data_IF_220741192322
#
_entry.id   IF_220741192322
#
_cell.length_a   1.000
_cell.length_b   1.000
_cell.length_c   1.000
_cell.angle_alpha   90.00
_cell.angle_beta   90.00
_cell.angle_gamma   90.00
#
_symmetry.space_group_name_H-M   'P 1'
#
loop_
_entity.id
_entity.type
_entity.pdbx_description
1 polymer ?
#
# COMPACT_ATOMS: atom_id res chain seq x y z
N UNK A 1 11.03 13.43 4.46
CA UNK A 1 10.70 14.68 3.19
C UNK A 1 10.23 13.45 1.88
N UNK A 2 9.35 13.17 1.49
CA UNK A 2 8.92 12.59 0.13
C UNK A 2 9.02 13.51 -1.05
N UNK A 3 9.92 12.86 -1.81
CA UNK A 3 10.12 13.63 -3.33
C UNK A 3 11.58 12.64 -3.91
N UNK A 4 12.06 14.14 -4.62
CA UNK A 4 13.37 12.85 -5.64
C UNK A 4 14.54 13.89 -5.15
N UNK A 5 14.65 14.82 -3.97
CA UNK A 5 15.26 15.51 -3.12
C UNK A 5 15.87 14.26 -1.91
N UNK A 6 15.54 13.57 -1.70
CA UNK A 6 15.84 12.02 -0.80
C UNK A 6 17.44 11.78 -1.28
N UNK A 7 18.18 11.62 -0.67
CA UNK A 7 19.80 11.07 -0.80
C UNK A 7 19.71 9.56 -1.99
N UNK A 8 18.65 8.74 -1.31
CA UNK A 8 19.30 7.58 -1.85
C UNK A 8 18.31 7.75 -3.16
N UNK A 9 17.20 8.96 -3.65
CA UNK A 9 16.69 8.75 -4.71
C UNK A 9 18.00 9.25 -5.79
N UNK A 10 18.93 10.49 -5.20
CA UNK A 10 20.13 11.04 -6.18
C UNK A 10 20.96 9.90 -6.15
N UNK A 11 21.60 9.06 -5.71
CA UNK A 11 22.56 7.94 -5.69
C UNK A 11 21.68 7.31 -6.98
N UNK A 12 20.44 6.36 -7.04
CA UNK A 12 19.96 6.16 -8.03
C UNK A 12 19.98 7.02 -9.09
N UNK A 13 19.61 8.31 -9.19
CA UNK A 13 19.82 9.04 -10.66
C UNK A 13 21.27 9.07 -11.45
N UNK A 14 22.32 8.92 -9.76
CA UNK A 14 23.74 9.46 -10.79
C UNK A 14 23.75 7.81 -10.85
N UNK A 15 23.53 6.49 -10.46
CA UNK A 15 24.03 5.21 -11.52
C UNK A 15 23.07 4.92 -12.62
N UNK A 16 22.02 5.56 -12.82
CA UNK A 16 21.38 5.42 -13.89
C UNK A 16 21.87 6.29 -15.07
N UNK A 17 22.56 7.65 -14.90
CA UNK A 17 23.28 8.43 -16.08
C UNK A 17 24.43 7.30 -16.61
N UNK A 18 25.22 6.37 -15.90
CA UNK A 18 26.15 5.63 -15.61
C UNK A 18 25.90 4.81 -17.35
N UNK A 19 24.40 4.41 -16.90
CA UNK A 19 24.13 3.11 -17.63
C UNK A 19 24.02 3.55 -19.21
N UNK A 20 24.60 2.18 -19.58
CA UNK A 20 23.89 1.97 -21.01
C UNK A 20 22.61 1.74 -21.49
N UNK A 21 21.79 2.04 -23.17
CA UNK A 21 20.69 1.66 -23.67
C UNK A 21 20.46 0.36 -23.55
N UNK A 22 21.67 -0.66 -23.61
CA UNK A 22 21.78 -1.43 -23.25
C UNK A 22 21.65 -2.47 -21.89
N UNK A 23 22.10 -1.85 -20.97
CA UNK A 23 21.94 -2.05 -19.43
C UNK A 23 20.49 -1.81 -19.19
N UNK A 24 20.07 -0.37 -19.63
CA UNK A 24 18.36 -0.07 -19.26
C UNK A 24 17.10 -1.27 -20.06
N UNK A 25 17.50 -1.48 -21.07
CA UNK A 25 16.76 -2.26 -21.49
C UNK A 25 17.11 -4.00 -20.79
N UNK A 26 17.87 -4.94 -20.55
CA UNK A 26 18.36 -5.81 -19.86
C UNK A 26 17.30 -5.92 -18.51
N UNK A 27 17.63 -4.17 -17.87
CA UNK A 27 17.36 -4.22 -16.38
C UNK A 27 15.98 -4.17 -16.77
N UNK A 28 15.39 -3.69 -17.71
CA UNK A 28 13.87 -3.67 -17.84
C UNK A 28 13.16 -5.09 -18.00
N UNK A 29 13.89 -5.80 -18.97
CA UNK A 29 13.27 -7.07 -19.20
C UNK A 29 13.18 -7.82 -18.02
N UNK A 30 14.68 -7.91 -17.13
CA UNK A 30 14.61 -8.41 -15.82
C UNK A 30 13.61 -8.57 -14.64
N UNK A 31 13.51 -6.85 -14.59
CA UNK A 31 12.70 -6.51 -13.56
C UNK A 31 10.78 -6.80 -14.22
N UNK A 32 10.98 -6.32 -15.54
CA UNK A 32 9.64 -6.78 -15.76
C UNK A 32 9.23 -8.47 -15.74
N UNK A 33 9.75 -9.15 -15.64
CA UNK A 33 9.62 -10.87 -15.69
C UNK A 33 9.21 -11.26 -14.03
N UNK A 34 10.14 -10.38 -13.08
CA UNK A 34 9.85 -10.51 -12.07
C UNK A 34 7.73 -10.76 -11.35
N UNK A 35 7.78 -11.78 -10.77
CA UNK A 35 6.58 -11.73 -10.48
C UNK A 35 6.09 -11.30 -8.49
N UNK A 36 5.42 -10.96 -8.57
CA UNK A 36 4.89 -10.35 -7.45
C UNK A 36 4.56 -11.36 -6.62
N UNK A 37 4.59 -11.56 -5.56
CA UNK A 37 4.01 -12.62 -4.16
C UNK A 37 3.46 -11.82 -3.62
N UNK A 38 2.06 -12.18 -2.98
CA UNK A 38 1.56 -11.93 -1.48
C UNK A 38 2.70 -11.78 -0.15
N UNK A 39 2.69 -10.58 0.26
CA UNK A 39 3.98 -10.49 1.27
C UNK A 39 2.71 -10.02 2.71
N UNK A 40 2.18 -9.45 2.28
CA UNK A 40 0.65 -9.31 3.55
C UNK A 40 -0.18 -9.90 3.41
N UNK A 41 -0.57 -10.30 4.73
CA UNK A 41 -1.59 -10.98 5.43
C UNK A 41 -2.61 -10.13 5.82
N UNK A 42 -4.24 -9.80 5.70
CA UNK A 42 -4.84 -8.78 6.26
C UNK A 42 -5.51 -9.63 7.17
N UNK A 43 -6.08 -9.23 8.33
CA UNK A 43 -6.54 -9.95 9.51
C UNK A 43 -8.01 -9.00 10.05
N UNK A 44 -9.12 -8.73 9.91
CA UNK A 44 -9.65 -8.00 10.35
C UNK A 44 -9.73 -8.64 11.66
N UNK A 45 -9.86 -7.86 13.32
CA UNK A 45 -9.94 -7.70 14.57
C UNK A 45 -10.34 -6.38 15.47
N UNK A 46 -10.77 -7.03 16.37
CA UNK A 46 -11.23 -5.76 17.00
C UNK A 46 -10.00 -5.41 17.79
N UNK A 47 -9.17 -6.11 18.28
CA UNK A 47 -8.07 -6.24 19.35
C UNK A 47 -6.73 -6.99 18.82
N UNK A 48 -5.77 -6.09 18.89
CA UNK A 48 -4.62 -6.86 18.22
C UNK A 48 -3.61 -7.00 19.49
N UNK A 49 -2.31 -8.00 19.19
CA UNK A 49 -1.44 -7.22 19.89
C UNK A 49 -0.93 -6.51 20.23
N UNK A 50 -0.41 -5.64 21.28
CA UNK A 50 -0.23 -4.74 22.35
C UNK A 50 1.25 -4.31 21.39
N UNK A 51 0.89 -2.96 20.52
CA UNK A 51 2.18 -2.56 19.97
C UNK A 51 3.42 -1.75 20.57
N UNK A 52 4.16 -2.31 20.69
CA UNK A 52 5.57 -1.21 20.69
C UNK A 52 6.57 -1.30 19.85
N UNK A 53 7.31 0.29 19.91
CA UNK A 53 7.90 1.17 19.58
C UNK A 53 9.38 0.21 18.87
N UNK A 54 9.76 0.39 17.50
CA UNK A 54 10.88 -0.37 17.15
C UNK A 54 11.35 1.10 16.56
N UNK A 55 12.54 0.88 16.31
CA UNK A 55 13.31 2.47 16.32
C UNK A 55 12.75 3.07 15.00
N UNK A 56 11.83 2.29 13.95
CA UNK A 56 11.14 3.17 12.27
C UNK A 56 9.72 2.29 12.40
N UNK A 57 9.83 1.46 13.13
CA UNK A 57 8.77 0.66 12.59
C UNK A 57 8.08 0.32 14.30
N UNK A 58 6.36 -0.35 14.12
CA UNK A 58 5.79 -1.11 14.99
C UNK A 58 5.94 -2.62 14.83
N UNK A 59 6.19 -3.33 16.35
CA UNK A 59 6.29 -4.40 16.33
C UNK A 59 5.34 -4.90 17.72
N UNK A 60 5.13 -6.57 17.92
CA UNK A 60 4.78 -6.71 18.88
C UNK A 60 5.65 -6.79 19.97
N UNK A 61 4.39 -5.91 21.02
CA UNK A 61 5.69 -5.44 22.54
C UNK A 61 6.16 -7.10 22.94
N UNK A 62 7.39 -6.84 23.61
CA UNK A 62 7.78 -8.18 24.32
C UNK A 62 7.20 -8.18 25.31
N UNK A 63 6.41 -7.56 25.88
CA UNK A 63 5.82 -7.32 26.87
C UNK A 63 4.41 -8.21 27.10
N UNK A 64 3.94 -8.41 25.71
CA UNK A 64 2.70 -8.89 25.54
C UNK A 64 1.57 -8.26 25.52
N UNK A 65 0.10 -8.90 25.76
CA UNK A 65 -0.54 -8.32 25.87
C UNK A 65 -1.47 -7.73 24.72
N UNK A 66 -2.82 -7.21 25.01
CA UNK A 66 -3.96 -6.78 23.79
C UNK A 66 -4.14 -5.30 24.09
N UNK A 67 -4.14 -5.22 22.73
CA UNK A 67 -4.97 -3.28 22.91
C UNK A 67 -6.15 -3.43 22.12
N UNK A 68 -6.85 -2.33 22.14
CA UNK A 68 -8.19 -2.10 20.87
C UNK A 68 -7.63 -1.84 19.96
N UNK A 69 -8.30 -2.12 18.46
CA UNK A 69 -7.55 -1.78 17.19
C UNK A 69 -8.07 -0.15 17.21
N UNK A 70 -9.77 -0.13 17.19
CA UNK A 70 -10.08 1.35 16.75
C UNK A 70 -10.56 1.12 15.38
N UNK A 71 -10.56 2.37 14.97
CA UNK A 71 -10.09 2.80 13.70
C UNK A 71 -9.23 2.88 12.87
N UNK A 72 -7.92 1.81 13.08
CA UNK A 72 -7.01 1.77 12.76
C UNK A 72 -6.02 0.84 11.81
N UNK A 73 -5.10 1.16 10.83
CA UNK A 73 -4.86 0.32 10.53
C UNK A 73 -3.32 0.03 11.01
N UNK A 74 -3.40 -1.19 11.24
CA UNK A 74 -1.55 -2.01 11.93
C UNK A 74 -0.87 -2.93 11.47
N UNK A 75 -0.24 -2.41 10.79
CA UNK A 75 0.74 -3.19 9.93
C UNK A 75 2.46 -3.76 10.80
N UNK A 76 2.52 -4.74 10.91
CA UNK A 76 3.72 -5.33 11.53
C UNK A 76 4.38 -6.73 10.81
N UNK A 77 5.91 -6.91 11.19
CA UNK A 77 6.25 -7.72 10.90
C UNK A 77 5.90 -8.91 11.22
N UNK A 78 5.96 -10.06 10.77
CA UNK A 78 5.84 -11.05 11.41
C UNK A 78 7.05 -11.91 11.49
N UNK A 79 8.62 -11.48 11.30
CA UNK A 79 9.54 -12.04 11.77
C UNK A 79 10.61 -10.37 11.87
N UNK A 80 10.81 -9.84 12.96
CA UNK A 80 11.85 -8.65 12.81
C UNK A 80 13.01 -8.89 12.28
N UNK A 81 13.83 -9.74 12.26
CA UNK A 81 14.94 -9.90 12.09
C UNK A 81 15.08 -10.13 10.68
N UNK A 82 13.60 -11.25 10.28
CA UNK A 82 13.98 -10.58 8.43
C UNK A 82 13.74 -9.50 7.96
N UNK A 83 12.96 -8.77 9.00
CA UNK A 83 12.59 -7.31 8.21
C UNK A 83 13.96 -6.41 8.48
N UNK A 84 14.68 -6.01 9.38
CA UNK A 84 15.59 -5.12 9.54
C UNK A 84 17.40 -5.86 9.16
N UNK A 85 16.92 -7.63 8.40
CA UNK A 85 17.91 -7.93 7.72
C UNK A 85 17.97 -7.64 5.90
N UNK A 86 17.23 -6.61 5.46
CA UNK A 86 16.20 -7.08 4.20
C UNK A 86 16.34 -7.95 3.69
N UNK A 87 15.40 -9.05 4.30
CA UNK A 87 15.02 -10.23 3.83
C UNK A 87 14.13 -10.34 2.84
N UNK A 88 14.39 -10.97 1.74
CA UNK A 88 13.24 -11.03 0.53
C UNK A 88 12.17 -11.82 1.01
N UNK A 89 12.38 -12.52 1.68
CA UNK A 89 10.85 -13.68 2.10
C UNK A 89 10.21 -12.93 3.95
N UNK A 90 10.63 -11.74 4.20
CA UNK A 90 9.73 -10.72 5.01
C UNK A 90 8.43 -10.84 4.59
N UNK A 91 7.67 -11.27 5.67
CA UNK A 91 6.07 -11.15 5.58
C UNK A 91 5.60 -10.28 6.70
N UNK A 92 4.35 -9.70 6.33
CA UNK A 92 3.52 -9.10 7.18
C UNK A 92 2.44 -9.34 7.52
N UNK A 93 1.61 -9.20 9.02
CA UNK A 93 0.19 -8.80 9.25
C UNK A 93 -0.37 -7.78 9.41
N UNK A 94 -1.25 -7.43 8.65
CA UNK A 94 -1.98 -6.42 8.54
C UNK A 94 -2.96 -6.58 9.42
N UNK A 95 -3.05 -5.77 10.48
CA UNK A 95 -4.71 -6.12 11.58
C UNK A 95 -5.75 -4.32 10.91
N UNK A 96 -7.13 -4.99 10.69
CA UNK A 96 -7.96 -3.87 10.23
C UNK A 96 -9.23 -4.23 11.03
N UNK A 97 -10.03 -3.01 10.82
CA UNK A 97 -11.40 -3.07 11.93
C UNK A 97 -12.33 -4.22 10.90
N UNK A 98 -13.10 -4.77 11.87
CA UNK A 98 -13.77 -6.02 11.38
C UNK A 98 -15.10 -5.08 10.40
N UNK A 99 -15.11 -5.75 9.35
CA UNK A 99 -16.18 -5.82 8.55
C UNK A 99 -15.45 -4.65 7.10
N UNK A 100 -14.27 -4.09 7.02
CA UNK A 100 -13.18 -3.63 6.09
C UNK A 100 -13.13 -3.76 5.21
N UNK A 101 -12.66 -5.37 5.01
CA UNK A 101 -12.68 -6.05 3.51
C UNK A 101 -14.43 -5.90 3.00
N UNK A 102 -15.67 -6.99 3.24
CA UNK A 102 -16.19 -6.83 2.87
C UNK A 102 -17.30 -5.27 2.53
N UNK A 103 -16.83 -3.58 3.12
CA UNK A 103 -17.22 -2.10 2.90
C UNK A 103 -16.20 -2.19 1.98
N UNK A 104 -14.80 -2.82 1.83
CA UNK A 104 -13.64 -2.31 1.05
C UNK A 104 -13.98 -2.73 -0.60
N UNK A 105 -14.30 -4.04 -0.65
CA UNK A 105 -14.99 -4.84 -1.99
C UNK A 105 -16.18 -3.72 -2.15
N UNK A 106 -16.76 -3.56 -1.56
CA UNK A 106 -18.64 -2.49 -2.05
C UNK A 106 -18.23 -1.87 -3.24
N UNK A 107 -17.38 -0.56 -1.77
CA UNK A 107 -16.85 0.77 -2.20
C UNK A 107 -16.07 -0.01 -4.01
N UNK A 108 -15.05 -0.59 -3.70
CA UNK A 108 -14.35 -0.66 -4.60
C UNK A 108 -14.91 -1.25 -6.10
N UNK A 109 -16.06 -1.95 -6.07
CA UNK A 109 -16.58 -2.43 -6.87
C UNK A 109 -18.14 -1.48 -8.08
N UNK A 110 -18.45 -0.79 -6.62
CA UNK A 110 -19.53 0.02 -7.29
C UNK A 110 -19.20 1.49 -6.80
N UNK A 111 -18.51 2.29 -6.44
CA UNK A 111 -18.30 3.75 -5.99
C UNK A 111 -19.04 3.81 -4.58
N UNK A 112 -19.94 3.16 -3.72
CA UNK A 112 -20.06 3.15 -2.74
C UNK A 112 -21.14 4.74 -3.09
N UNK A 113 -22.69 4.31 -3.76
CA UNK A 113 -23.42 5.08 -4.18
C UNK A 113 -22.81 6.86 -4.64
N UNK A 114 -21.77 7.24 -4.91
CA UNK A 114 -21.28 8.38 -5.09
C UNK A 114 -20.17 8.71 -4.42
N UNK A 115 -20.05 8.12 -3.40
CA UNK A 115 -18.50 8.15 -2.34
C UNK A 115 -17.22 8.61 -3.26
N UNK A 116 -17.14 7.54 -4.18
CA UNK A 116 -16.09 7.48 -5.33
C UNK A 116 -16.31 6.90 -6.27
N UNK A 117 -15.45 6.94 -7.23
CA UNK A 117 -15.54 5.81 -8.13
C UNK A 117 -15.13 4.75 -8.15
N UNK A 118 -15.97 3.71 -9.25
CA UNK A 118 -15.61 2.16 -9.03
C UNK A 118 -14.13 2.28 -9.63
N UNK A 119 -12.91 1.23 -8.42
CA UNK A 119 -11.93 1.25 -8.64
C UNK A 119 -11.42 0.65 -9.96
N UNK A 120 -12.27 -0.35 -10.74
CA UNK A 120 -11.77 -1.42 -11.39
C UNK A 120 -11.64 -0.59 -12.93
N UNK A 121 -12.82 0.72 -13.08
CA UNK A 121 -13.38 1.50 -13.98
C UNK A 121 -11.44 1.84 -14.51
N UNK A 122 -10.67 1.96 -13.78
CA UNK A 122 -9.41 3.37 -14.18
C UNK A 122 -8.21 1.82 -14.10
N UNK A 123 -7.88 0.90 -12.91
CA UNK A 123 -7.47 -0.18 -12.44
C UNK A 123 -7.01 -1.42 -12.70
N UNK A 124 -8.15 -1.54 -13.66
CA UNK A 124 -9.41 -3.04 -13.98
C UNK A 124 -9.60 -4.06 -13.26
N UNK A 125 -10.47 -4.89 -13.85
CA UNK A 125 -11.57 -5.76 -12.72
C UNK A 125 -10.81 -6.44 -11.45
N UNK A 126 -9.43 -6.80 -11.81
CA UNK A 126 -8.88 -7.45 -10.85
C UNK A 126 -7.80 -6.61 -9.91
N UNK A 127 -8.04 -5.19 -10.52
CA UNK A 127 -7.04 -4.00 -9.98
C UNK A 127 -5.69 -4.37 -9.98
N UNK A 128 -5.23 -4.97 -10.93
CA UNK A 128 -4.03 -5.20 -11.75
C UNK A 128 -2.88 -4.24 -12.31
N UNK A 129 -4.27 -3.43 -12.82
CA UNK A 129 -3.40 -1.40 -13.75
C UNK A 129 -3.43 -2.05 -14.97
N UNK A 130 -3.47 -1.00 -15.87
CA UNK A 130 -3.37 -1.11 -17.58
C UNK A 130 -2.86 -0.24 -18.10
N UNK A 131 -1.72 -0.25 -19.37
CA UNK A 131 -0.93 0.78 -19.47
C UNK A 131 -0.72 1.40 -18.33
N UNK A 132 -0.75 2.85 -18.48
CA UNK A 132 -0.08 4.03 -17.62
C UNK A 132 -0.80 3.79 -15.74
N UNK A 133 -1.79 3.56 -15.71
CA UNK A 133 -2.60 2.85 -14.31
C UNK A 133 -1.46 1.87 -13.70
N UNK A 134 -1.44 2.58 -12.40
CA UNK A 134 -0.47 0.90 -11.67
C UNK A 134 -1.38 0.06 -11.09
N UNK A 135 -0.93 -1.00 -11.01
CA UNK A 135 -1.55 -2.26 -10.18
C UNK A 135 -1.22 -1.95 -8.65
N UNK A 136 -2.53 -1.92 -7.71
CA UNK A 136 -2.75 -1.46 -6.60
C UNK A 136 -3.36 -3.13 -5.91
N UNK A 137 -3.63 -4.38 -6.44
CA UNK A 137 -3.80 -5.28 -5.39
C UNK A 137 -2.59 -5.65 -5.03
N UNK A 138 -2.91 -6.16 -3.75
CA UNK A 138 -1.61 -7.04 -3.16
C UNK A 138 -0.80 -5.77 -2.23
N UNK A 139 -1.02 -4.63 -2.48
CA UNK A 139 0.29 -3.54 -2.14
C UNK A 139 -0.23 -3.36 -0.63
N UNK A 140 0.65 -2.77 -0.10
CA UNK A 140 0.67 -2.60 1.66
C UNK A 140 -0.64 -1.68 2.27
N UNK A 141 -1.69 -2.08 3.20
CA UNK A 141 -2.71 -1.09 3.05
C UNK A 141 -2.25 0.35 3.59
N UNK A 142 -1.03 -0.21 4.93
CA UNK A 142 -0.21 1.35 5.68
C UNK A 142 -0.19 2.49 4.30
N UNK A 143 0.68 1.80 2.94
CA UNK A 143 0.76 2.10 1.90
C UNK A 143 -0.26 3.22 1.08
N UNK A 144 -1.41 1.85 0.97
CA UNK A 144 -2.64 2.80 0.03
C UNK A 144 -3.26 3.72 1.03
N UNK A 145 -3.40 3.67 2.36
CA UNK A 145 -4.03 4.37 3.14
C UNK A 145 -3.27 5.58 2.84
N UNK A 146 -2.01 5.88 3.18
CA UNK A 146 -1.45 6.80 2.96
C UNK A 146 -1.53 7.71 1.19
N UNK A 147 -1.72 6.94 0.68
CA UNK A 147 -1.52 7.03 -0.89
C UNK A 147 -3.11 8.30 -1.39
N UNK A 148 -3.83 7.60 -0.74
CA UNK A 148 -5.36 8.04 -0.40
C UNK A 148 -5.57 9.33 0.05
N UNK A 149 -5.01 9.47 1.33
CA UNK A 149 -4.88 10.34 2.25
C UNK A 149 -4.19 11.62 1.72
N UNK A 150 -2.83 11.36 1.06
CA UNK A 150 -2.13 12.37 0.09
C UNK A 150 -2.57 12.72 -1.08
N UNK A 151 -3.13 12.02 -1.58
CA UNK A 151 -4.39 12.40 -3.13
C UNK A 151 -5.36 13.37 -2.97
N UNK A 152 -6.04 13.00 -1.60
CA UNK A 152 -7.37 13.57 -1.05
C UNK A 152 -6.48 15.16 -0.52
N UNK A 153 -5.38 15.01 0.25
CA UNK A 153 -4.80 16.44 0.52
C UNK A 153 -4.16 17.20 -0.07
N UNK A 154 -3.87 16.92 -1.66
CA UNK A 154 -3.16 17.27 -2.62
C UNK A 154 -1.58 17.07 -1.89
N UNK A 155 -0.78 16.43 -1.39
CA UNK A 155 0.46 15.94 -0.70
C UNK A 155 1.06 14.94 -2.12
N UNK A 156 0.03 14.61 -2.88
CA UNK A 156 0.46 13.82 -3.97
C UNK A 156 -0.14 14.62 -5.35
N UNK A 157 0.23 14.94 -6.16
CA UNK A 157 -0.15 16.02 -7.01
C UNK A 157 0.70 16.01 -8.58
N UNK A 158 0.16 16.55 -9.36
CA UNK A 158 0.49 16.60 -10.66
C UNK A 158 -0.64 15.71 -11.53
N UNK A 159 -0.48 16.30 -12.92
CA UNK A 159 -0.84 15.66 -14.09
C UNK A 159 -1.44 14.33 -13.75
N UNK A 160 -0.50 13.12 -13.84
CA UNK A 160 -0.75 11.74 -13.25
C UNK A 160 -1.73 11.36 -12.07
N UNK A 161 -1.33 12.50 -11.42
CA UNK A 161 -2.32 12.02 -9.90
C UNK A 161 -4.40 13.20 -10.01
N UNK A 162 -4.47 13.72 -10.98
CA UNK A 162 -5.89 14.49 -11.22
C UNK A 162 -6.48 13.63 -10.90
N UNK A 163 -7.22 12.20 -11.90
CA UNK A 163 -7.57 11.57 -11.82
C UNK A 163 -8.37 10.69 -10.58
N UNK A 164 -7.19 10.55 -9.56
CA UNK A 164 -7.36 9.86 -7.89
C UNK A 164 -7.69 11.31 -7.18
N UNK A 165 -7.38 12.15 -7.62
CA UNK A 165 -8.05 13.74 -6.51
C UNK A 165 -9.13 13.63 -6.81
N UNK A 166 -9.85 13.72 -8.20
CA UNK A 166 -11.29 13.70 -7.77
C UNK A 166 -11.55 12.64 -7.33
N UNK A 167 -11.68 11.25 -7.46
CA UNK A 167 -11.78 9.83 -6.87
C UNK A 167 -11.87 10.11 -5.47
N UNK A 168 -11.06 10.50 -4.60
CA UNK A 168 -10.95 10.14 -3.24
C UNK A 168 -11.65 11.26 -2.59
N UNK A 169 -12.13 12.65 -3.23
CA UNK A 169 -12.64 13.61 -2.90
C UNK A 169 -13.85 13.77 -1.89
N UNK A 170 -14.56 12.35 -1.77
CA UNK A 170 -15.52 12.27 -0.91
C UNK A 170 -15.50 11.30 -0.07
N UNK A 171 -14.19 10.55 0.16
CA UNK A 171 -14.00 9.48 0.86
C UNK A 171 -13.77 9.91 2.29
N UNK A 172 -14.40 9.33 3.51
CA UNK A 172 -14.19 9.35 4.52
C UNK A 172 -13.23 8.38 5.22
N UNK A 173 -12.90 8.44 6.08
CA UNK A 173 -11.22 8.03 6.73
C UNK A 173 -11.44 6.62 6.97
N UNK A 174 -12.80 6.32 7.46
CA UNK A 174 -13.31 4.75 7.39
C UNK A 174 -13.48 4.31 6.34
N UNK A 175 -14.06 5.05 4.89
CA UNK A 175 -13.79 4.63 3.68
C UNK A 175 -12.47 4.16 3.20
N UNK A 176 -11.86 4.99 3.25
CA UNK A 176 -10.07 4.91 3.02
C UNK A 176 -9.41 3.28 3.32
N UNK A 177 -9.70 3.54 5.02
CA UNK A 177 -9.04 2.39 5.53
C UNK A 177 -9.94 0.79 4.85
N UNK A 178 -11.15 0.84 4.47
CA UNK A 178 -12.08 -0.20 4.14
C UNK A 178 -11.30 -0.71 2.87
N UNK A 179 -11.18 0.64 1.76
CA UNK A 179 -10.47 0.16 0.37
C UNK A 179 -9.25 -0.02 0.55
N UNK A 180 -8.01 0.50 1.23
CA UNK A 180 -7.13 0.43 2.00
C UNK A 180 -7.00 -1.48 2.00
N UNK A 181 -7.47 -2.35 2.90
CA UNK A 181 -7.88 -3.48 3.82
C UNK A 181 -8.70 -4.10 2.17
N UNK A 182 -9.67 -4.05 1.29
CA UNK A 182 -9.46 -4.44 0.47
C UNK A 182 -8.70 -5.21 -0.70
N UNK A 183 -7.84 -3.78 -1.25
CA UNK A 183 -7.10 -3.83 -2.07
C UNK A 183 -5.82 -4.46 -1.76
N UNK A 184 -5.33 -4.36 -0.27
CA UNK A 184 -4.57 -5.53 0.47
C UNK A 184 -3.95 -6.56 0.20
N UNK A 185 -5.35 -7.31 0.18
CA UNK A 185 -6.43 -8.35 0.73
C UNK A 185 -6.04 -9.44 -0.60
N UNK A 186 -6.12 -8.83 -1.72
CA UNK A 186 -5.93 -9.20 -3.20
C UNK A 186 -4.67 -10.12 -3.88
N UNK A 187 -4.50 -10.70 -4.82
CA UNK A 187 -3.14 -11.14 -5.16
C UNK A 187 -3.02 -9.82 -6.04
N UNK A 188 -1.88 -9.96 -5.95
CA UNK A 188 -1.06 -8.76 -6.50
C UNK A 188 -0.73 -9.26 -8.18
#
# INVERSE_FOLDING_TARGET
MSGPQRPSTQFMLASVKSMTDADIRSAAEYFAALKRKPIIKVVETETIPKTGPSRLFYVRSPEGGLEPLGQRIVEMPDNVDQFELPDSRATFTAYVPVGSLAKGETLAKTGGSGSTAACGLCHGPDLKGSGAIPAIAGRSPTYIMRQLYEFQHGGRSGAASAPMKQTVEKLSQDDMIALAAYVSSLDP
#
